data_IF_286733933605
#
_entry.id   IF_286733933605
#
_cell.length_a   1.000
_cell.length_b   1.000
_cell.length_c   1.000
_cell.angle_alpha   90.00
_cell.angle_beta   90.00
_cell.angle_gamma   90.00
#
_symmetry.space_group_name_H-M   'P 1'
#
loop_
_entity.id
_entity.type
_entity.pdbx_description
1 polymer ?
#
# COMPACT_ATOMS: atom_id res chain seq x y z
N UNK A 1 43.14 42.57 27.21
CA UNK A 1 42.08 41.83 27.17
C UNK A 1 41.14 41.85 26.30
N UNK A 2 40.69 40.52 25.51
CA UNK A 2 40.29 40.50 24.37
C UNK A 2 39.07 39.21 24.96
N UNK A 3 38.01 40.14 24.80
CA UNK A 3 36.94 38.96 25.24
C UNK A 3 36.51 38.20 23.67
N UNK A 4 36.36 37.54 23.59
CA UNK A 4 36.79 36.04 22.84
C UNK A 4 34.92 35.49 23.08
N UNK A 5 33.96 35.92 22.13
CA UNK A 5 32.73 35.99 22.62
C UNK A 5 32.60 34.32 21.74
N UNK A 6 32.43 33.40 22.38
CA UNK A 6 32.10 31.85 22.08
C UNK A 6 30.34 32.23 22.18
N UNK A 7 30.51 31.91 20.32
CA UNK A 7 28.81 31.55 19.45
C UNK A 7 29.15 29.68 19.80
N UNK A 8 27.97 29.95 20.46
CA UNK A 8 27.32 28.60 21.15
C UNK A 8 26.46 28.22 19.56
N UNK A 9 27.12 27.50 18.69
CA UNK A 9 26.44 26.79 17.67
C UNK A 9 25.67 26.03 18.26
N UNK A 10 24.08 26.44 18.39
CA UNK A 10 22.96 26.00 18.69
C UNK A 10 22.39 24.91 17.80
N UNK A 11 23.02 23.40 18.03
CA UNK A 11 22.93 22.16 17.20
C UNK A 11 21.55 22.17 17.20
N UNK A 12 20.74 22.07 15.42
CA UNK A 12 19.50 21.78 15.74
C UNK A 12 19.26 20.44 15.69
N UNK A 13 18.87 19.86 16.81
CA UNK A 13 18.42 18.26 16.91
C UNK A 13 17.07 18.34 16.27
N UNK A 14 17.58 17.27 15.39
CA UNK A 14 16.63 16.78 14.45
C UNK A 14 15.83 15.98 14.32
N UNK A 15 14.83 15.54 14.29
CA UNK A 15 13.73 14.56 14.48
C UNK A 15 14.23 13.26 13.93
N UNK A 16 14.45 12.36 14.51
CA UNK A 16 14.89 10.78 14.16
C UNK A 16 14.18 9.88 13.58
N UNK A 17 13.93 9.38 12.06
CA UNK A 17 13.53 8.55 11.47
C UNK A 17 14.02 7.11 11.60
N UNK A 18 13.64 6.29 12.11
CA UNK A 18 13.73 4.60 11.53
C UNK A 18 12.86 4.09 10.79
N UNK A 19 13.31 4.39 9.50
CA UNK A 19 12.92 3.89 8.52
C UNK A 19 13.43 2.42 8.32
N UNK A 20 12.31 1.77 8.06
CA UNK A 20 11.46 -0.17 7.68
C UNK A 20 11.72 -0.57 6.57
N UNK A 21 12.61 -0.75 5.73
CA UNK A 21 12.26 -1.51 4.66
C UNK A 21 13.07 -2.90 4.63
N UNK A 22 12.60 -3.66 3.16
CA UNK A 22 13.75 -5.12 3.04
C UNK A 22 14.97 -5.28 2.96
N UNK A 23 15.35 -3.48 2.58
CA UNK A 23 17.12 -3.04 1.94
C UNK A 23 16.73 -3.55 0.31
N UNK A 24 16.31 -5.01 0.22
CA UNK A 24 16.45 -5.64 -1.14
C UNK A 24 15.85 -6.65 -1.68
N UNK A 25 14.70 -6.10 -1.86
CA UNK A 25 13.33 -6.87 -2.46
C UNK A 25 12.90 -6.49 -4.03
N UNK A 26 13.52 -7.46 -4.95
CA UNK A 26 13.67 -7.74 -6.16
C UNK A 26 12.36 -8.51 -6.93
N UNK A 27 11.65 -7.83 -7.56
CA UNK A 27 10.45 -8.59 -7.86
C UNK A 27 9.88 -7.98 -9.80
N UNK A 28 9.56 -8.67 -10.34
CA UNK A 28 9.11 -7.81 -11.61
C UNK A 28 10.40 -7.46 -12.31
N UNK A 29 10.91 -7.74 -11.91
CA UNK A 29 12.39 -7.06 -13.20
C UNK A 29 12.91 -5.67 -12.31
N UNK A 30 12.32 -5.31 -11.19
CA UNK A 30 12.82 -4.29 -10.35
C UNK A 30 13.14 -4.59 -8.80
N UNK A 31 14.22 -3.76 -8.15
CA UNK A 31 14.53 -4.13 -7.16
C UNK A 31 13.80 -2.69 -5.96
N UNK A 32 12.42 -2.92 -5.43
CA UNK A 32 11.86 -2.17 -4.84
C UNK A 32 12.14 -1.02 -3.65
N UNK A 33 13.86 -1.54 -3.19
CA UNK A 33 14.17 -0.59 -2.53
C UNK A 33 15.08 0.84 -2.74
N UNK A 34 14.86 0.48 -4.56
CA UNK A 34 15.21 1.32 -4.74
C UNK A 34 14.79 2.91 -4.74
N UNK A 35 13.63 2.94 -4.32
CA UNK A 35 12.44 4.09 -4.29
C UNK A 35 12.71 4.74 -2.43
N UNK A 36 13.09 3.38 -1.89
CA UNK A 36 13.37 3.82 -0.22
C UNK A 36 14.58 4.58 0.20
N UNK A 37 15.49 3.64 -0.90
CA UNK A 37 17.09 4.91 -1.05
C UNK A 37 16.85 6.22 -1.42
N UNK A 38 15.70 6.57 -2.95
CA UNK A 38 15.38 7.93 -3.32
C UNK A 38 15.26 8.97 -1.80
N UNK A 39 14.06 8.14 -1.51
CA UNK A 39 12.95 8.72 -0.22
C UNK A 39 13.90 9.38 0.55
N UNK A 40 15.01 8.71 1.35
CA UNK A 40 15.63 8.22 2.18
C UNK A 40 16.71 9.01 2.10
N UNK A 41 16.96 9.69 1.04
CA UNK A 41 18.27 10.46 0.35
C UNK A 41 18.10 11.88 0.71
N UNK A 42 16.43 12.39 -0.18
CA UNK A 42 15.81 13.42 0.58
C UNK A 42 15.74 13.79 1.96
N UNK A 43 14.98 12.86 2.67
CA UNK A 43 14.65 12.70 4.09
C UNK A 43 15.69 12.58 4.98
N UNK A 44 17.29 12.86 4.85
CA UNK A 44 18.66 13.10 5.38
C UNK A 44 18.34 14.69 5.57
N UNK A 45 18.07 15.61 4.52
CA UNK A 45 18.14 16.87 4.39
C UNK A 45 17.50 17.56 5.88
N UNK A 46 16.20 17.23 6.28
CA UNK A 46 16.08 17.32 7.43
C UNK A 46 15.65 16.70 8.25
N UNK A 47 15.77 15.46 8.60
CA UNK A 47 15.87 14.08 9.78
C UNK A 47 16.97 13.56 9.70
N UNK A 48 17.37 12.96 11.13
CA UNK A 48 18.68 12.18 10.91
C UNK A 48 18.16 10.57 11.09
N UNK A 49 18.61 9.89 9.88
CA UNK A 49 17.71 8.68 8.99
C UNK A 49 17.89 7.63 9.31
N UNK A 50 17.90 6.74 10.06
CA UNK A 50 18.41 5.25 10.15
C UNK A 50 17.46 3.94 9.70
N UNK A 51 18.05 3.29 8.38
CA UNK A 51 17.86 2.40 7.58
C UNK A 51 17.71 0.82 8.27
N UNK A 52 16.74 0.35 8.33
CA UNK A 52 16.90 -1.28 9.15
C UNK A 52 15.80 -2.14 8.45
N UNK A 53 16.33 -3.18 8.42
CA UNK A 53 14.70 -4.74 8.43
C UNK A 53 14.31 -4.61 9.28
N UNK A 54 12.74 -4.86 9.07
CA UNK A 54 12.15 -4.80 10.55
C UNK A 54 12.68 -5.68 11.40
N UNK A 55 13.31 -6.57 11.52
CA UNK A 55 13.82 -8.17 12.15
C UNK A 55 15.03 -7.46 13.39
N UNK A 56 15.52 -6.09 12.54
CA UNK A 56 16.39 -5.27 13.37
C UNK A 56 15.56 -3.82 14.43
N UNK A 57 13.76 -3.80 13.96
CA UNK A 57 13.81 -2.57 14.38
C UNK A 57 13.73 -2.33 16.24
N UNK A 58 13.47 -3.90 16.66
CA UNK A 58 13.70 -3.70 18.66
C UNK A 58 14.78 -3.15 18.80
N UNK A 59 15.97 -3.26 17.99
CA UNK A 59 17.26 -2.64 18.55
C UNK A 59 17.64 -0.94 18.31
N UNK A 60 16.16 0.04 17.62
CA UNK A 60 16.57 0.88 17.58
C UNK A 60 15.17 1.71 17.48
N UNK A 61 14.34 1.78 17.68
CA UNK A 61 12.39 2.11 18.16
C UNK A 61 12.85 2.66 19.26
N UNK A 62 13.19 2.57 20.30
CA UNK A 62 13.38 3.49 21.46
C UNK A 62 14.34 4.81 21.54
N UNK A 63 15.14 4.81 20.52
CA UNK A 63 15.47 5.92 20.17
C UNK A 63 15.03 6.72 18.85
N UNK A 64 14.16 6.32 17.88
CA UNK A 64 13.49 7.10 17.13
C UNK A 64 12.01 7.65 17.81
N UNK A 65 12.11 8.85 16.77
CA UNK A 65 11.34 9.96 17.48
C UNK A 65 9.75 9.38 16.60
N UNK A 66 10.34 8.73 15.49
CA UNK A 66 9.21 8.74 14.06
C UNK A 66 9.41 7.02 13.37
N UNK A 67 8.70 6.25 13.27
CA UNK A 67 8.77 4.80 12.84
C UNK A 67 8.10 4.76 11.18
N UNK A 68 8.73 4.93 10.91
CA UNK A 68 8.51 4.92 8.72
C UNK A 68 8.03 3.73 8.62
N UNK A 69 7.03 2.42 8.09
CA UNK A 69 7.03 1.24 7.61
C UNK A 69 6.59 1.41 6.14
N UNK A 70 7.83 1.21 5.39
CA UNK A 70 7.64 0.89 4.44
C UNK A 70 8.32 -0.26 3.21
N UNK A 71 7.87 -0.78 2.09
CA UNK A 71 9.02 -1.70 1.32
C UNK A 71 9.28 -2.74 1.85
N UNK A 72 8.46 -3.45 3.17
CA UNK A 72 9.19 -4.26 3.77
C UNK A 72 8.80 -6.25 3.21
N UNK A 73 8.33 -5.73 2.31
CA UNK A 73 8.03 -7.26 1.38
C UNK A 73 6.88 -7.84 1.73
N UNK A 74 6.59 -9.50 1.59
CA UNK A 74 5.57 -9.96 2.02
C UNK A 74 5.52 -9.76 3.83
N UNK A 75 4.70 -9.27 4.89
CA UNK A 75 5.11 -9.65 5.99
C UNK A 75 4.23 -11.35 6.43
N UNK A 76 4.13 -12.39 5.50
CA UNK A 76 3.65 -13.56 5.69
C UNK A 76 5.32 -14.20 6.17
N UNK A 77 6.49 -13.74 5.79
CA UNK A 77 7.82 -14.14 5.64
C UNK A 77 8.37 -13.79 7.06
N UNK A 78 7.76 -13.50 7.97
CA UNK A 78 8.03 -12.83 8.86
C UNK A 78 6.95 -12.48 9.85
N UNK A 79 5.85 -13.27 9.87
CA UNK A 79 4.25 -12.73 10.80
C UNK A 79 4.93 -12.41 12.08
N UNK A 80 5.37 -13.35 13.12
CA UNK A 80 5.86 -13.29 14.09
C UNK A 80 6.25 -11.82 14.97
N UNK A 81 7.50 -11.35 14.01
CA UNK A 81 8.01 -10.01 14.41
C UNK A 81 7.43 -9.09 13.51
N UNK A 82 6.27 -9.23 12.63
CA UNK A 82 5.54 -8.34 12.58
C UNK A 82 4.41 -8.23 13.17
N UNK A 83 3.70 -8.87 13.71
CA UNK A 83 2.69 -9.06 15.31
C UNK A 83 4.04 -8.33 16.44
N UNK A 84 5.05 -8.68 16.73
CA UNK A 84 5.67 -8.42 17.66
C UNK A 84 6.03 -7.07 17.33
N UNK A 85 6.30 -6.78 16.73
CA UNK A 85 6.62 -5.32 15.99
C UNK A 85 4.78 -4.31 16.44
N UNK A 86 4.18 -4.89 15.95
CA UNK A 86 2.88 -3.94 16.12
C UNK A 86 2.09 -3.97 17.91
N UNK A 87 2.79 -4.95 18.39
CA UNK A 87 2.39 -5.11 19.87
C UNK A 87 3.00 -3.76 20.76
N UNK A 88 4.79 -4.07 20.65
CA UNK A 88 5.70 -3.32 20.80
C UNK A 88 5.30 -1.73 20.14
N UNK A 89 4.68 -1.15 18.92
CA UNK A 89 3.92 -0.28 18.06
C UNK A 89 2.70 0.52 19.73
N UNK A 90 2.03 -0.52 19.62
CA UNK A 90 0.71 -0.30 21.04
C UNK A 90 1.34 0.00 22.38
N UNK A 91 1.98 -0.83 22.70
CA UNK A 91 2.33 -0.86 24.07
C UNK A 91 3.86 0.82 24.80
N UNK A 92 4.20 1.12 23.78
CA UNK A 92 5.29 2.10 23.73
C UNK A 92 4.88 3.01 22.96
N UNK A 93 3.95 3.45 22.57
CA UNK A 93 3.27 4.66 21.81
C UNK A 93 3.96 5.07 20.96
N UNK A 94 4.63 4.31 20.00
CA UNK A 94 5.38 4.55 18.96
C UNK A 94 4.66 5.70 17.56
N UNK A 95 4.92 6.76 17.14
CA UNK A 95 4.65 7.37 16.39
C UNK A 95 5.10 6.53 15.13
N UNK A 96 4.34 6.05 14.09
CA UNK A 96 4.42 5.20 13.42
C UNK A 96 3.74 5.67 11.67
N UNK A 97 4.20 6.22 10.38
CA UNK A 97 3.80 6.11 9.34
C UNK A 97 4.18 4.96 8.39
N UNK A 98 3.19 3.88 7.95
CA UNK A 98 1.99 4.08 8.07
C UNK A 98 1.54 4.14 9.58
N UNK A 99 0.20 4.47 9.77
CA UNK A 99 -0.23 4.24 10.88
C UNK A 99 -0.67 2.41 10.84
N UNK A 100 -0.96 1.91 11.89
CA UNK A 100 -1.76 0.66 11.65
C UNK A 100 -3.13 0.81 12.10
N UNK A 101 -3.86 1.57 11.74
CA UNK A 101 -5.56 1.69 12.13
C UNK A 101 -6.52 1.41 10.68
N UNK A 102 -6.00 1.06 9.43
CA UNK A 102 -6.18 0.76 8.57
C UNK A 102 -7.13 -0.29 8.43
N UNK A 103 -8.16 -0.57 7.74
CA UNK A 103 -8.76 -1.75 7.80
C UNK A 103 -8.58 -2.45 6.10
N UNK A 104 -7.93 -2.28 5.47
CA UNK A 104 -7.83 -3.26 4.30
C UNK A 104 -6.32 -4.31 4.46
N UNK A 105 -5.54 -4.31 3.34
CA UNK A 105 -4.53 -4.76 3.08
C UNK A 105 -3.66 -5.19 4.31
N UNK A 106 -3.58 -4.38 4.99
CA UNK A 106 -2.62 -4.38 6.03
C UNK A 106 -3.57 -5.56 7.78
N UNK A 107 -4.52 -5.72 7.47
CA UNK A 107 -6.07 -6.86 7.73
C UNK A 107 -6.03 -8.00 6.99
N UNK A 108 -5.40 -8.16 5.79
CA UNK A 108 -5.63 -9.27 4.70
C UNK A 108 -6.85 -8.78 3.76
N UNK A 109 -7.38 -9.54 2.72
CA UNK A 109 -8.20 -8.80 1.95
C UNK A 109 -9.82 -9.21 2.29
N UNK A 110 -10.03 -9.20 3.79
CA UNK A 110 -11.57 -9.64 4.35
C UNK A 110 -12.20 -7.98 3.79
N UNK A 111 -11.68 -7.04 3.58
CA UNK A 111 -11.90 -5.93 3.26
C UNK A 111 -13.07 -5.84 1.77
N UNK A 112 -12.53 -7.02 0.95
CA UNK A 112 -13.25 -7.00 -0.52
C UNK A 112 -14.66 -7.63 0.12
N UNK A 113 -14.57 -8.33 0.72
CA UNK A 113 -16.27 -9.42 1.12
C UNK A 113 -17.05 -8.14 1.66
N UNK A 114 -16.43 -7.01 2.22
CA UNK A 114 -17.09 -5.99 3.39
C UNK A 114 -17.68 -4.86 2.18
N UNK A 115 -17.14 -4.62 1.43
CA UNK A 115 -17.42 -3.64 0.52
C UNK A 115 -18.42 -4.25 -1.15
N UNK A 116 -17.83 -5.55 -1.15
CA UNK A 116 -18.92 -5.63 -1.72
C UNK A 116 -20.45 -6.08 -1.35
N UNK A 117 -20.59 -6.55 -0.07
CA UNK A 117 -21.35 -6.23 1.15
C UNK A 117 -22.35 -4.95 0.89
N UNK A 118 -21.43 -4.20 0.77
CA UNK A 118 -21.79 -2.54 1.13
C UNK A 118 -21.92 -1.76 -0.04
N UNK A 119 -21.95 -2.68 -0.97
CA UNK A 119 -22.23 -2.03 -2.81
C UNK A 119 -21.46 -1.14 -3.03
N UNK A 120 -20.08 -0.90 -2.78
CA UNK A 120 -19.14 -0.29 -3.36
C UNK A 120 -18.65 -0.47 -4.69
N UNK A 121 -18.17 0.15 -5.39
CA UNK A 121 -17.78 -0.06 -6.81
C UNK A 121 -16.67 -1.42 -6.72
N UNK A 122 -16.53 -1.76 -6.36
CA UNK A 122 -15.27 -3.17 -6.27
C UNK A 122 -16.14 -4.83 -7.28
N UNK A 123 -14.79 -5.12 -7.67
CA UNK A 123 -15.15 -6.50 -8.20
C UNK A 123 -15.57 -7.40 -6.98
N UNK A 124 -16.97 -7.87 -7.57
CA UNK A 124 -17.85 -8.79 -6.63
C UNK A 124 -16.96 -9.76 -6.18
N UNK A 125 -16.76 -9.65 -4.49
CA UNK A 125 -16.24 -11.13 -3.98
C UNK A 125 -16.85 -11.79 -3.20
N UNK A 126 -16.99 -13.40 -2.86
CA UNK A 126 -17.36 -13.86 -1.74
C UNK A 126 -15.97 -14.91 -1.51
N UNK A 127 -16.14 -16.09 -0.46
CA UNK A 127 -15.07 -16.81 0.10
C UNK A 127 -15.91 -17.84 0.20
N UNK A 128 -17.22 -18.05 -0.01
CA UNK A 128 -17.62 -19.80 -0.64
C UNK A 128 -18.55 -19.92 -1.11
N UNK A 129 -18.47 -21.08 -1.84
CA UNK A 129 -19.28 -21.20 -2.83
C UNK A 129 -20.46 -21.20 -2.58
N UNK A 130 -21.13 -21.25 -1.84
CA UNK A 130 -22.30 -21.91 -1.47
C UNK A 130 -23.16 -20.39 -1.76
N UNK A 131 -22.41 -19.10 -1.78
CA UNK A 131 -22.75 -17.53 -1.76
C UNK A 131 -22.80 -17.18 -3.27
N UNK A 132 -22.17 -17.92 -4.43
CA UNK A 132 -21.68 -18.08 -6.14
C UNK A 132 -22.74 -17.41 -6.93
N UNK A 133 -24.14 -17.51 -6.10
CA UNK A 133 -25.39 -16.95 -6.58
C UNK A 133 -25.41 -15.16 -6.49
N UNK A 134 -24.12 -14.76 -5.56
CA UNK A 134 -24.51 -13.25 -5.40
C UNK A 134 -23.52 -12.66 -6.61
N UNK A 135 -22.67 -13.42 -7.41
CA UNK A 135 -22.08 -12.96 -8.33
C UNK A 135 -22.28 -12.78 -9.71
N UNK A 136 -21.91 -11.55 -10.33
CA UNK A 136 -22.51 -11.69 -11.54
C UNK A 136 -22.42 -13.18 -12.63
N UNK A 137 -23.02 -13.60 -13.43
CA UNK A 137 -22.66 -14.25 -14.34
C UNK A 137 -21.61 -14.27 -15.14
N UNK A 138 -20.64 -15.42 -14.80
CA UNK A 138 -19.36 -14.87 -15.62
C UNK A 138 -19.04 -16.21 -16.37
N UNK A 139 -18.26 -16.89 -17.49
CA UNK A 139 -17.87 -17.99 -17.87
C UNK A 139 -16.86 -18.65 -17.19
N UNK A 140 -15.94 -17.75 -16.51
CA UNK A 140 -14.43 -17.64 -15.98
C UNK A 140 -14.50 -16.73 -14.65
N UNK A 141 -13.90 -17.59 -13.39
CA UNK A 141 -13.48 -16.55 -11.66
C UNK A 141 -12.29 -16.63 -11.90
N UNK A 142 -11.78 -15.97 -10.78
CA UNK A 142 -10.69 -15.57 -10.50
C UNK A 142 -10.30 -16.34 -8.73
N UNK A 143 -9.44 -17.27 -8.36
CA UNK A 143 -9.33 -17.38 -6.99
C UNK A 143 -8.33 -17.34 -7.03
N UNK A 144 -8.22 -16.48 -5.47
CA UNK A 144 -7.03 -16.62 -4.84
C UNK A 144 -7.22 -16.12 -3.44
N UNK A 145 -5.93 -16.60 -2.58
CA UNK A 145 -5.59 -16.63 -1.36
C UNK A 145 -6.53 -15.70 -0.77
N UNK A 146 -7.51 -15.37 0.48
CA UNK A 146 -7.20 -14.50 1.39
C UNK A 146 -6.77 -13.47 2.29
N UNK A 147 -5.22 -14.36 2.38
CA UNK A 147 -3.51 -13.53 3.28
C UNK A 147 -2.86 -13.66 1.99
N UNK A 148 -3.22 -13.59 0.47
CA UNK A 148 -2.33 -13.66 -0.59
C UNK A 148 -1.38 -12.18 -0.85
N UNK A 149 -0.45 -12.66 -1.43
CA UNK A 149 0.11 -11.18 -2.16
C UNK A 149 0.75 -11.37 -3.12
N UNK A 150 1.10 -10.53 -4.28
CA UNK A 150 1.88 -10.60 -5.60
C UNK A 150 1.58 -11.59 -6.34
N UNK A 151 0.41 -11.31 -6.16
CA UNK A 151 -0.55 -12.94 -7.32
C UNK A 151 0.01 -13.99 -6.93
N UNK A 152 0.62 -14.56 -5.72
CA UNK A 152 1.11 -16.35 -5.53
C UNK A 152 -0.83 -16.52 -5.23
N UNK A 153 -0.86 -18.04 -5.98
CA UNK A 153 -1.87 -18.88 -5.65
C UNK A 153 -3.36 -18.04 -6.61
N UNK A 154 -3.28 -17.66 -7.52
CA UNK A 154 -4.42 -16.78 -8.26
C UNK A 154 -4.61 -17.86 -9.29
N UNK A 155 -5.60 -18.73 -9.50
CA UNK A 155 -6.13 -19.19 -10.53
C UNK A 155 -7.47 -18.52 -11.16
N UNK A 156 -7.45 -19.05 -12.71
CA UNK A 156 -8.95 -18.63 -13.63
C UNK A 156 -9.36 -20.19 -13.45
N UNK A 157 -10.47 -20.22 -13.51
CA UNK A 157 -11.22 -21.28 -13.36
C UNK A 157 -12.72 -20.79 -13.70
N UNK A 158 -13.40 -22.15 -13.96
CA UNK A 158 -14.73 -22.04 -13.96
C UNK A 158 -15.39 -22.56 -13.39
N UNK A 159 -16.82 -22.91 -13.56
CA UNK A 159 -18.02 -22.24 -12.14
C UNK A 159 -18.20 -24.06 -12.23
N UNK A 160 -17.37 -24.75 -13.32
CA UNK A 160 -17.93 -26.71 -12.81
C UNK A 160 -16.17 -27.12 -11.92
N UNK A 161 -15.06 -26.29 -12.54
CA UNK A 161 -13.60 -26.52 -11.84
C UNK A 161 -13.86 -25.67 -10.14
N UNK A 162 -14.61 -24.63 -10.33
CA UNK A 162 -15.00 -24.40 -8.50
C UNK A 162 -16.05 -25.50 -7.63
N UNK A 163 -17.04 -25.54 -8.74
CA UNK A 163 -17.76 -26.74 -7.97
C UNK A 163 -16.95 -28.39 -7.30
N UNK A 164 -16.40 -28.63 -8.46
CA UNK A 164 -15.19 -29.74 -8.37
C UNK A 164 -14.05 -29.53 -7.26
N UNK A 165 -13.68 -28.22 -6.89
CA UNK A 165 -12.74 -28.31 -5.81
C UNK A 165 -13.28 -28.32 -4.41
N UNK A 166 -12.26 -28.91 -3.81
CA UNK A 166 -12.46 -28.40 -2.26
C UNK A 166 -12.07 -27.61 -1.74
N UNK A 167 -12.85 -26.33 -1.82
CA UNK A 167 -12.63 -25.27 -1.88
C UNK A 167 -12.90 -24.46 0.07
N UNK A 168 -11.89 -24.45 0.97
CA UNK A 168 -12.65 -24.35 2.50
C UNK A 168 -12.90 -22.95 2.57
N UNK A 169 -14.09 -22.48 2.85
CA UNK A 169 -14.43 -21.15 3.22
C UNK A 169 -13.81 -20.64 4.23
N UNK A 170 -13.77 -19.11 3.69
CA UNK A 170 -13.08 -18.30 4.65
C UNK A 170 -11.35 -17.98 3.71
N UNK A 171 -11.03 -19.37 3.30
CA UNK A 171 -9.47 -19.17 2.84
C UNK A 171 -9.07 -18.34 1.72
N UNK A 172 -9.86 -18.86 0.52
CA UNK A 172 -9.52 -18.36 -0.92
C UNK A 172 -11.20 -17.04 -0.66
N UNK A 173 -10.64 -16.29 -1.97
CA UNK A 173 -11.69 -15.45 -2.37
C UNK A 173 -12.07 -15.77 -3.95
N UNK A 174 -13.56 -15.55 -4.21
CA UNK A 174 -13.72 -15.86 -5.34
C UNK A 174 -13.91 -14.71 -6.11
N UNK A 175 -13.97 -14.70 -7.31
CA UNK A 175 -14.28 -12.94 -7.91
C UNK A 175 -14.79 -13.72 -9.29
N UNK A 176 -15.61 -12.73 -10.18
CA UNK A 176 -15.83 -13.22 -11.45
C UNK A 176 -14.45 -12.56 -12.19
N UNK A 177 -14.40 -13.09 -13.25
CA UNK A 177 -13.00 -12.56 -14.66
C UNK A 177 -13.19 -11.68 -15.14
N UNK A 178 -13.25 -10.08 -14.85
CA UNK A 178 -13.03 -8.70 -15.54
C UNK A 178 -12.68 -8.76 -16.45
N UNK A 179 -13.39 -8.70 -17.96
CA UNK A 179 -12.85 -7.61 -18.75
C UNK A 179 -12.53 -6.33 -18.68
N UNK A 180 -11.20 -5.94 -19.14
CA UNK A 180 -11.12 -4.58 -18.88
C UNK A 180 -10.44 -3.64 -20.18
N UNK A 181 -10.67 -2.21 -19.91
CA UNK A 181 -9.29 -1.61 -20.38
C UNK A 181 -7.70 -2.01 -20.21
N UNK A 182 -7.59 -0.99 -19.03
CA UNK A 182 -6.70 -1.02 -17.89
C UNK A 182 -6.80 -1.18 -16.67
N UNK A 183 -5.80 -1.34 -16.22
CA UNK A 183 -5.55 -0.94 -14.94
C UNK A 183 -4.96 0.02 -14.21
N UNK A 184 -5.06 0.82 -13.43
CA UNK A 184 -4.76 2.15 -12.68
C UNK A 184 -4.75 2.09 -11.18
N UNK A 185 -3.73 2.70 -10.77
CA UNK A 185 -3.33 3.15 -9.26
C UNK A 185 -3.29 4.81 -8.76
N UNK A 186 -4.03 4.66 -7.50
CA UNK A 186 -4.54 6.29 -7.29
C UNK A 186 -3.57 6.09 -6.22
N UNK A 187 -2.67 6.96 -5.79
CA UNK A 187 -1.69 6.84 -4.90
C UNK A 187 -1.99 8.20 -3.73
N UNK A 188 -2.19 7.90 -2.67
CA UNK A 188 -2.49 8.82 -1.29
C UNK A 188 -1.39 9.26 -0.27
N UNK A 189 -1.37 10.27 -0.17
CA UNK A 189 -1.01 10.09 1.51
C UNK A 189 -1.90 11.02 2.49
N UNK A 190 -2.15 10.04 3.61
CA UNK A 190 -3.28 10.47 4.34
C UNK A 190 -4.42 10.49 3.46
N UNK A 191 -5.15 11.60 3.43
CA UNK A 191 -6.41 11.56 2.16
C UNK A 191 -6.01 12.69 1.16
N UNK A 192 -4.92 13.11 1.23
CA UNK A 192 -4.12 14.07 0.06
C UNK A 192 -3.93 12.63 -1.82
N UNK A 193 -4.40 12.94 -2.12
CA UNK A 193 -4.27 12.98 -3.37
C UNK A 193 -2.90 13.47 -4.19
N UNK A 194 -1.85 12.50 -4.61
CA UNK A 194 -0.64 12.94 -5.21
C UNK A 194 -0.74 12.79 -6.69
N UNK A 195 -0.75 11.33 -7.05
CA UNK A 195 -0.57 11.18 -8.29
C UNK A 195 -1.76 9.76 -8.56
N UNK A 196 -1.57 9.67 -9.90
CA UNK A 196 -2.08 8.11 -10.67
C UNK A 196 -0.92 7.12 -11.78
N UNK A 197 -1.15 6.48 -11.72
CA UNK A 197 -0.39 5.76 -13.02
C UNK A 197 -1.02 4.51 -13.44
N UNK A 198 -1.04 4.28 -14.65
CA UNK A 198 -1.74 3.26 -15.35
C UNK A 198 -0.91 2.14 -15.89
N UNK A 199 -1.36 1.13 -16.38
CA UNK A 199 -0.50 0.18 -17.59
C UNK A 199 -1.50 0.52 -18.68
N UNK A 200 -0.98 1.06 -19.59
CA UNK A 200 -1.55 0.75 -20.93
C UNK A 200 -1.70 -0.53 -21.84
N UNK A 201 -0.61 -1.82 -21.23
CA UNK A 201 -0.87 -3.03 -21.83
C UNK A 201 -1.00 -3.98 -21.22
N UNK A 202 -2.12 -4.61 -20.58
CA UNK A 202 -2.06 -5.86 -19.79
C UNK A 202 -1.08 -6.98 -19.85
N UNK A 203 -0.62 -6.87 -20.82
CA UNK A 203 0.62 -7.95 -20.96
C UNK A 203 2.13 -7.33 -20.28
N UNK A 204 1.94 -6.47 -20.11
CA UNK A 204 2.79 -5.54 -19.48
C UNK A 204 2.32 -4.60 -17.99
N UNK A 205 1.67 -5.22 -17.13
CA UNK A 205 0.87 -4.55 -16.44
C UNK A 205 2.49 -3.72 -15.26
N UNK A 206 3.18 -3.88 -15.33
CA UNK A 206 4.40 -3.24 -14.15
C UNK A 206 5.05 -2.27 -15.30
N UNK A 207 4.56 -1.73 -16.74
CA UNK A 207 5.45 -0.96 -17.41
C UNK A 207 4.15 0.40 -17.10
N UNK A 208 4.30 0.82 -16.58
CA UNK A 208 3.74 2.29 -15.70
C UNK A 208 3.68 3.56 -16.44
N UNK A 209 2.54 4.20 -16.74
CA UNK A 209 2.85 5.49 -17.31
C UNK A 209 1.95 6.60 -16.53
N UNK A 210 2.03 7.72 -16.86
CA UNK A 210 1.20 9.10 -15.97
C UNK A 210 0.14 8.60 -16.17
N UNK A 211 -0.99 8.68 -15.38
CA UNK A 211 -2.51 9.02 -15.93
C UNK A 211 -3.16 10.34 -15.89
N UNK A 212 -3.81 10.47 -16.64
CA UNK A 212 -4.41 11.97 -16.06
C UNK A 212 -5.96 11.75 -15.70
N UNK A 213 -5.84 12.17 -14.21
CA UNK A 213 -7.16 11.90 -13.87
C UNK A 213 -8.54 12.65 -13.99
N UNK A 214 -9.78 12.19 -14.17
CA UNK A 214 -10.47 13.01 -14.43
C UNK A 214 -11.04 13.33 -12.62
N UNK A 215 -11.79 14.27 -12.23
CA UNK A 215 -12.78 14.94 -11.35
C UNK A 215 -13.19 12.82 -10.47
N UNK A 216 -13.48 12.56 -11.14
CA UNK A 216 -14.94 11.41 -10.99
C UNK A 216 -13.98 10.30 -10.82
N UNK A 217 -12.33 10.03 -11.39
CA UNK A 217 -11.54 9.59 -10.69
C UNK A 217 -11.17 9.48 -9.80
N UNK A 218 -10.90 10.48 -9.20
CA UNK A 218 -10.57 11.06 -7.89
C UNK A 218 -11.21 10.90 -7.04
N UNK A 219 -12.58 11.07 -7.30
CA UNK A 219 -13.56 10.89 -6.24
C UNK A 219 -14.02 9.35 -6.09
N UNK A 220 -13.95 8.64 -7.06
CA UNK A 220 -13.79 7.19 -7.19
C UNK A 220 -13.19 6.71 -5.94
N UNK A 221 -11.43 7.05 -6.17
CA UNK A 221 -10.55 6.40 -5.10
C UNK A 221 -10.63 6.95 -4.12
N UNK A 222 -10.96 8.44 -3.52
CA UNK A 222 -11.65 9.10 -2.42
C UNK A 222 -12.24 8.23 -1.62
N UNK A 223 -13.23 7.60 -1.98
CA UNK A 223 -14.56 6.42 -1.26
C UNK A 223 -14.08 5.58 -0.65
N UNK A 224 -12.81 4.94 -0.99
CA UNK A 224 -12.11 3.97 -0.54
C UNK A 224 -11.13 4.24 0.69
N UNK A 225 -10.13 5.72 0.21
CA UNK A 225 -9.54 6.38 1.07
C UNK A 225 -10.39 6.68 2.56
N UNK A 226 -11.19 7.52 2.33
CA UNK A 226 -12.77 7.69 3.11
C UNK A 226 -13.15 6.15 4.36
N UNK A 227 -13.44 5.33 3.86
CA UNK A 227 -13.81 3.87 4.21
C UNK A 227 -12.75 2.99 5.23
N UNK A 228 -11.57 3.36 4.73
CA UNK A 228 -10.48 2.36 4.96
C UNK A 228 -10.13 3.59 6.63
N UNK A 229 -10.05 5.11 7.14
CA UNK A 229 -9.57 5.85 7.20
C UNK A 229 -8.46 5.20 8.57
N UNK A 230 -7.49 5.42 7.87
CA UNK A 230 -5.67 5.43 8.08
C UNK A 230 -5.47 6.75 8.43
N UNK A 231 -4.83 6.76 9.69
CA UNK A 231 -4.66 8.20 10.39
C UNK A 231 -3.45 8.89 9.50
N UNK A 232 -2.83 7.98 9.29
CA UNK A 232 -1.12 8.86 8.69
C UNK A 232 -0.91 7.78 7.83
N UNK A 233 -0.64 8.08 6.84
CA UNK A 233 0.35 7.21 5.69
C UNK A 233 0.22 7.34 4.63
N UNK A 234 0.72 6.44 3.51
CA UNK A 234 0.66 6.16 1.72
C UNK A 234 -0.12 4.93 1.62
N UNK A 235 -1.41 5.53 1.12
CA UNK A 235 -2.39 4.40 0.58
C UNK A 235 -2.47 4.12 -1.02
N UNK A 236 -2.85 3.18 -1.32
CA UNK A 236 -2.71 2.79 -3.09
C UNK A 236 -4.06 2.46 -3.32
N UNK A 237 -5.25 2.92 -4.18
CA UNK A 237 -6.28 2.35 -4.56
C UNK A 237 -6.17 1.75 -6.06
N UNK A 238 -6.29 0.29 -6.06
CA UNK A 238 -6.05 -0.19 -7.51
C UNK A 238 -7.50 -0.45 -8.25
N UNK A 239 -7.80 -0.16 -9.14
CA UNK A 239 -9.05 -0.49 -9.81
C UNK A 239 -8.83 -0.42 -11.29
N UNK A 240 -9.50 -1.65 -11.92
CA UNK A 240 -9.73 -1.67 -13.19
C UNK A 240 -10.62 -0.60 -13.64
N UNK A 241 -10.44 -0.35 -15.36
CA UNK A 241 -11.60 0.29 -16.24
C UNK A 241 -12.07 -0.38 -16.70
N UNK A 242 -13.41 -1.33 -17.05
CA UNK A 242 -14.20 -1.55 -17.66
C UNK A 242 -14.59 -1.45 -18.85
N UNK A 243 -14.53 -2.15 -19.63
CA UNK A 243 -15.21 -1.78 -21.10
C UNK A 243 -15.91 -0.59 -21.01
N UNK A 244 -17.02 -0.90 -20.35
CA UNK A 244 -18.26 0.04 -20.23
C UNK A 244 -17.46 1.82 -19.76
N UNK A 245 -16.36 1.62 -19.50
CA UNK A 245 -15.88 2.98 -18.84
C UNK A 245 -16.41 3.20 -17.50
N UNK A 246 -16.37 2.29 -16.27
CA UNK A 246 -16.34 2.12 -15.21
C UNK A 246 -15.36 1.93 -14.58
N UNK A 247 -14.93 2.62 -13.09
CA UNK A 247 -13.75 1.46 -12.48
C UNK A 247 -14.22 0.82 -11.41
N UNK A 248 -13.50 -0.27 -11.21
CA UNK A 248 -13.79 -1.23 -10.23
C UNK A 248 -13.03 -1.59 -9.53
N UNK A 249 -12.77 -0.95 -7.94
CA UNK A 249 -11.75 -1.97 -7.35
C UNK A 249 -11.37 -2.81 -7.30
N UNK A 250 -9.87 -3.29 -7.40
CA UNK A 250 -9.33 -4.81 -7.80
C UNK A 250 -8.14 -5.02 -6.19
N UNK A 251 -7.56 -3.86 -5.38
CA UNK A 251 -7.32 -4.02 -4.42
C UNK A 251 -6.82 -2.44 -3.84
N UNK A 252 -7.14 -2.62 -2.18
CA UNK A 252 -6.70 -1.35 -1.60
C UNK A 252 -5.49 -1.45 -0.67
N UNK A 253 -4.29 -0.91 -1.07
CA UNK A 253 -3.13 -0.83 0.09
C UNK A 253 -2.91 -0.07 0.90
N UNK A 254 -2.49 -0.46 2.29
CA UNK A 254 -3.03 0.30 2.85
C UNK A 254 -1.26 0.01 4.34
N UNK A 255 -1.01 -0.77 4.04
CA UNK A 255 0.42 -1.16 4.86
C UNK A 255 1.64 -0.65 4.06
N UNK A 256 1.99 -1.17 2.98
CA UNK A 256 3.52 -0.79 2.46
C UNK A 256 3.40 -0.75 0.86
N UNK A 257 2.53 -0.25 0.34
CA UNK A 257 2.40 -0.22 -1.30
C UNK A 257 3.94 0.43 -2.08
N UNK A 258 4.23 -0.22 -3.06
CA UNK A 258 5.01 0.54 -4.07
C UNK A 258 4.32 0.98 -4.68
N UNK A 259 5.38 2.45 -4.86
CA UNK A 259 5.15 4.05 -5.23
C UNK A 259 5.28 3.80 -6.59
N UNK A 260 6.23 3.28 -7.51
CA UNK A 260 6.50 3.26 -8.84
C UNK A 260 7.17 4.71 -8.30
N UNK A 261 7.71 5.64 -7.94
CA UNK A 261 8.03 6.88 -7.26
C UNK A 261 9.24 7.37 -8.67
N UNK A 262 9.93 6.50 -8.60
CA UNK A 262 10.79 6.65 -9.79
C UNK A 262 10.47 6.91 -10.86
N UNK A 263 9.25 6.25 -11.07
CA UNK A 263 8.65 6.61 -12.90
C UNK A 263 7.84 7.39 -13.18
N UNK A 264 7.61 8.82 -12.42
CA UNK A 264 7.04 10.02 -12.25
C UNK A 264 8.07 10.69 -12.52
N UNK A 265 7.26 12.09 -13.13
CA UNK A 265 8.09 13.26 -13.28
C UNK A 265 8.28 13.92 -12.04
N UNK A 266 9.48 14.80 -12.36
CA UNK A 266 10.40 15.20 -11.07
C UNK A 266 9.37 16.38 -10.39
N UNK A 267 8.65 17.03 -10.92
CA UNK A 267 7.81 17.90 -10.06
C UNK A 267 6.31 17.14 -9.28
N UNK A 268 6.22 15.80 -9.88
CA UNK A 268 5.07 14.89 -9.29
C UNK A 268 6.00 13.86 -7.71
N UNK A 269 7.39 13.96 -7.96
CA UNK A 269 8.65 13.59 -6.95
C UNK A 269 8.23 14.30 -5.54
N UNK A 270 8.56 15.69 -6.23
CA UNK A 270 8.97 16.96 -5.12
C UNK A 270 7.71 16.67 -4.74
N UNK A 271 6.37 17.45 -5.11
CA UNK A 271 5.06 17.36 -4.30
C UNK A 271 4.76 16.02 -3.47
N UNK A 272 5.09 14.52 -3.87
CA UNK A 272 4.96 13.35 -3.06
C UNK A 272 5.47 13.64 -1.61
N UNK A 273 7.30 13.97 -1.79
CA UNK A 273 8.28 14.08 -0.35
C UNK A 273 7.65 14.88 0.23
N UNK A 274 7.18 16.53 -0.47
CA UNK A 274 7.15 17.86 0.65
C UNK A 274 5.76 17.20 1.24
N UNK A 275 4.42 16.70 0.47
CA UNK A 275 3.60 16.35 1.17
C UNK A 275 3.40 15.02 2.42
N UNK A 276 4.97 13.77 2.12
CA UNK A 276 4.83 13.30 2.88
C UNK A 276 5.64 13.61 4.11
N UNK A 277 6.51 15.03 3.88
CA UNK A 277 7.10 15.43 5.11
C UNK A 277 6.66 16.36 5.99
N UNK A 278 5.50 17.08 5.41
CA UNK A 278 4.46 17.54 6.14
C UNK A 278 3.69 16.67 7.21
N UNK A 279 3.18 15.63 6.54
CA UNK A 279 2.62 15.06 7.24
C UNK A 279 3.59 14.46 8.57
N UNK A 280 4.93 13.66 8.23
CA UNK A 280 6.02 13.18 9.29
C UNK A 280 6.10 14.53 10.35
N UNK A 281 5.77 15.92 10.17
CA UNK A 281 6.34 16.82 11.07
C UNK A 281 4.67 17.21 11.76
N UNK A 282 3.89 16.58 11.18
CA UNK A 282 2.29 16.49 12.28
C UNK A 282 2.40 15.37 13.47
N UNK A 283 3.63 14.37 13.03
CA UNK A 283 3.41 13.21 13.91
C UNK A 283 4.48 14.00 15.23
#
# INVERSE_FOLDING_TARGET
>A
MSFLSERTKGYIIMKKILYLTDLSYKAKGRNYSEEDIYITDKLKNKYDVVLCHPKCAVSYEDYADIVVFRNTGSVIGYKDIYFDFLKRVSEKKLKTFNSFDGKADMKGKQYLLELTAEKYPVIPTIDSVDDISILPKSDLFVIKPKDGADSIGLDFVTLEEINGRNICPGTMLIQPAIDFQYEVSFYFIDDKFEYALYAPDKSKRWILKEYNCTDEDIAFARRFIEWNTVTHGIQRVDACRTNDGELLLVELEDLNPYLSILDVNEKIRHKFLNDMMETLEML
#
